data_IF_016432749704
#
_entry.id   IF_016432749704
#
_cell.length_a   1.000
_cell.length_b   1.000
_cell.length_c   1.000
_cell.angle_alpha   90.00
_cell.angle_beta   90.00
_cell.angle_gamma   90.00
#
_symmetry.space_group_name_H-M   'P 1'
#
loop_
_entity.id
_entity.type
_entity.pdbx_description
1 polymer ?
#
# COMPACT_ATOMS: atom_id res chain seq x y z
N UNK A 1 -14.34 6.56 -1.47
CA UNK A 1 -15.29 6.02 -0.46
C UNK A 1 -15.94 5.04 -1.71
N UNK A 2 -16.45 4.21 -1.06
CA UNK A 2 -17.12 3.15 -1.29
C UNK A 2 -18.38 3.66 -1.98
N UNK A 3 -18.68 3.37 -3.62
CA UNK A 3 -19.87 3.37 -3.90
C UNK A 3 -20.89 2.65 -3.61
N UNK A 4 -22.51 3.66 -3.68
CA UNK A 4 -23.39 2.36 -3.50
C UNK A 4 -23.71 1.43 -4.25
N UNK A 5 -24.30 0.57 -4.06
CA UNK A 5 -24.92 -0.02 -5.25
C UNK A 5 -26.33 0.74 -6.54
N UNK A 6 -26.48 1.35 -6.03
CA UNK A 6 -27.52 2.72 -6.35
C UNK A 6 -26.72 3.47 -7.64
N UNK A 7 -25.34 3.97 -6.72
CA UNK A 7 -24.19 4.46 -7.90
C UNK A 7 -23.36 3.72 -8.71
N UNK A 8 -23.39 2.63 -8.17
CA UNK A 8 -22.84 1.51 -9.20
C UNK A 8 -23.94 1.38 -10.28
N UNK A 9 -25.34 1.20 -10.14
CA UNK A 9 -25.75 1.15 -11.29
C UNK A 9 -25.94 2.22 -12.17
N UNK A 10 -26.09 3.48 -11.80
CA UNK A 10 -25.89 4.42 -12.80
C UNK A 10 -24.77 4.62 -14.08
N UNK A 11 -23.59 3.66 -13.25
CA UNK A 11 -22.70 3.51 -14.20
C UNK A 11 -22.73 2.32 -15.26
N UNK A 12 -23.90 1.64 -14.58
CA UNK A 12 -23.45 0.42 -15.66
C UNK A 12 -24.89 0.53 -16.80
N UNK A 13 -24.95 0.00 -18.21
CA UNK A 13 -25.51 -0.13 -18.76
C UNK A 13 -27.15 0.37 -18.74
N UNK A 14 -27.74 -0.47 -17.61
CA UNK A 14 -29.10 -0.31 -17.17
C UNK A 14 -29.56 1.29 -16.93
N UNK A 15 -28.51 1.94 -16.02
CA UNK A 15 -28.58 2.84 -15.39
C UNK A 15 -28.68 3.99 -16.24
N UNK A 16 -27.89 4.31 -17.08
CA UNK A 16 -27.92 5.15 -17.96
C UNK A 16 -28.86 5.79 -18.55
N UNK A 17 -28.59 7.35 -18.99
CA UNK A 17 -30.24 7.88 -19.46
C UNK A 17 -29.56 8.22 -20.86
N UNK A 18 -30.00 7.76 -22.41
CA UNK A 18 -30.92 6.65 -22.40
C UNK A 18 -30.50 5.29 -22.01
N UNK A 19 -30.89 4.51 -21.69
CA UNK A 19 -30.59 3.39 -21.30
C UNK A 19 -29.93 2.59 -22.82
N UNK A 20 -28.74 1.89 -22.47
CA UNK A 20 -27.78 0.73 -22.80
C UNK A 20 -28.59 0.11 -23.61
N UNK A 21 -28.45 -0.07 -25.38
CA UNK A 21 -29.90 -1.17 -26.20
C UNK A 21 -29.63 -2.59 -25.37
N UNK A 22 -28.47 -2.59 -24.99
CA UNK A 22 -28.43 -4.28 -23.88
C UNK A 22 -28.05 -4.14 -22.37
N UNK A 23 -29.21 -3.14 -21.78
CA UNK A 23 -29.68 -3.16 -20.12
C UNK A 23 -30.41 -4.59 -20.00
N UNK A 24 -30.02 -5.08 -19.06
CA UNK A 24 -30.60 -6.08 -18.66
C UNK A 24 -30.34 -7.26 -19.58
N UNK A 25 -29.82 -7.88 -20.11
CA UNK A 25 -29.07 -8.32 -21.23
C UNK A 25 -28.91 -10.06 -20.44
N UNK A 26 -28.73 -9.84 -19.01
CA UNK A 26 -28.31 -11.59 -18.47
C UNK A 26 -27.05 -12.11 -18.49
N UNK A 27 -26.02 -11.37 -19.90
CA UNK A 27 -24.77 -12.24 -20.15
C UNK A 27 -23.88 -12.04 -19.43
N UNK A 28 -23.94 -11.26 -17.58
CA UNK A 28 -23.17 -11.44 -17.00
C UNK A 28 -23.57 -12.53 -15.99
N UNK A 29 -24.79 -13.26 -16.44
CA UNK A 29 -25.31 -13.73 -15.27
C UNK A 29 -26.50 -13.23 -14.11
N UNK A 30 -26.66 -11.93 -14.22
CA UNK A 30 -27.21 -11.54 -13.17
C UNK A 30 -28.45 -11.19 -14.04
N UNK A 31 -30.06 -11.31 -13.58
CA UNK A 31 -30.74 -10.77 -13.90
C UNK A 31 -31.59 -9.34 -14.02
N UNK A 32 -30.78 -8.87 -13.50
CA UNK A 32 -30.84 -6.84 -14.16
C UNK A 32 -29.60 -6.39 -13.93
N UNK A 33 -29.22 -5.49 -14.48
CA UNK A 33 -28.31 -4.51 -14.32
C UNK A 33 -28.26 -3.93 -12.31
N UNK A 34 -29.46 -3.65 -12.12
CA UNK A 34 -29.40 -3.23 -10.13
C UNK A 34 -29.04 -4.59 -9.50
N UNK A 35 -29.24 -5.85 -10.10
CA UNK A 35 -28.96 -7.06 -9.11
C UNK A 35 -27.54 -7.20 -9.23
N UNK A 36 -26.87 -6.90 -10.26
CA UNK A 36 -25.41 -7.10 -10.90
C UNK A 36 -24.90 -5.93 -9.98
N UNK A 37 -25.22 -4.61 -9.68
CA UNK A 37 -25.02 -3.80 -9.28
C UNK A 37 -25.02 -3.36 -7.71
N UNK A 38 -25.81 -4.37 -7.27
CA UNK A 38 -25.72 -4.83 -5.99
C UNK A 38 -24.52 -5.73 -5.14
N UNK A 39 -24.27 -6.62 -5.76
CA UNK A 39 -23.56 -7.44 -5.88
C UNK A 39 -21.93 -6.94 -6.34
N UNK A 40 -21.66 -6.20 -7.39
CA UNK A 40 -20.42 -5.53 -6.95
C UNK A 40 -20.26 -4.56 -5.77
N UNK A 41 -21.32 -4.15 -5.20
CA UNK A 41 -21.17 -2.83 -3.95
C UNK A 41 -20.98 -4.12 -3.17
N UNK A 42 -20.96 -5.28 -2.94
CA UNK A 42 -20.79 -6.35 -2.10
C UNK A 42 -19.85 -6.85 -1.89
N UNK A 43 -18.79 -6.45 -3.40
CA UNK A 43 -17.49 -7.02 -3.69
C UNK A 43 -17.97 -8.47 -3.72
N UNK A 44 -18.72 -9.19 -4.17
CA UNK A 44 -19.42 -10.42 -4.59
C UNK A 44 -19.50 -10.80 -6.06
N UNK A 45 -19.25 -10.08 -7.10
CA UNK A 45 -19.32 -9.73 -8.17
C UNK A 45 -17.89 -9.25 -8.88
N UNK A 46 -17.41 -9.41 -10.32
CA UNK A 46 -16.36 -8.82 -11.11
C UNK A 46 -16.85 -7.88 -11.71
N UNK A 47 -16.36 -6.60 -11.94
CA UNK A 47 -16.75 -5.65 -13.06
C UNK A 47 -16.70 -6.74 -14.39
N UNK A 48 -15.50 -7.49 -14.91
CA UNK A 48 -15.35 -7.87 -16.14
C UNK A 48 -16.42 -8.71 -16.64
N UNK A 49 -17.29 -9.08 -15.72
CA UNK A 49 -18.56 -9.86 -16.24
C UNK A 49 -19.12 -9.21 -17.26
N UNK A 50 -19.37 -7.95 -16.98
CA UNK A 50 -20.49 -6.90 -17.89
C UNK A 50 -19.20 -6.58 -18.80
N UNK A 51 -19.32 -6.72 -20.50
CA UNK A 51 -18.82 -6.30 -21.45
C UNK A 51 -19.39 -5.11 -22.27
N UNK A 52 -20.67 -4.34 -21.75
CA UNK A 52 -21.10 -4.01 -22.14
C UNK A 52 -21.23 -2.27 -21.06
N UNK A 53 -20.07 -2.45 -20.00
CA UNK A 53 -19.62 -1.50 -19.68
C UNK A 53 -18.59 0.11 -20.06
N UNK A 54 -19.22 1.42 -20.95
CA UNK A 54 -18.10 2.00 -20.92
C UNK A 54 -16.82 2.13 -20.86
N UNK A 55 -15.68 2.57 -21.18
CA UNK A 55 -14.10 2.49 -20.43
C UNK A 55 -14.26 3.80 -19.52
N UNK A 56 -15.41 4.84 -19.28
CA UNK A 56 -15.19 5.63 -18.41
C UNK A 56 -15.85 5.26 -16.82
N UNK A 57 -16.65 4.74 -17.20
CA UNK A 57 -17.54 3.95 -15.91
C UNK A 57 -17.38 2.77 -15.53
N UNK A 58 -16.16 1.97 -17.13
CA UNK A 58 -15.03 0.83 -16.10
C UNK A 58 -14.20 1.49 -15.52
N UNK A 59 -13.40 3.00 -15.66
CA UNK A 59 -12.50 3.17 -14.66
C UNK A 59 -13.04 3.89 -13.74
N UNK A 60 -14.34 4.76 -13.18
CA UNK A 60 -14.51 4.89 -12.30
C UNK A 60 -14.71 3.74 -11.01
N UNK A 61 -15.31 2.74 -11.80
CA UNK A 61 -15.43 1.74 -10.88
C UNK A 61 -14.43 0.60 -10.16
N UNK A 62 -13.59 0.79 -11.29
CA UNK A 62 -12.39 -0.27 -10.99
C UNK A 62 -11.57 1.29 -9.57
N UNK A 63 -11.80 2.31 -9.72
CA UNK A 63 -10.97 3.40 -8.81
C UNK A 63 -11.52 3.31 -7.55
N UNK A 64 -13.16 2.97 -7.86
CA UNK A 64 -13.69 3.13 -6.32
C UNK A 64 -14.03 1.61 -5.72
N UNK A 65 -13.68 0.60 -6.51
CA UNK A 65 -13.28 -1.09 -6.36
C UNK A 65 -11.63 -1.04 -5.18
N UNK A 66 -11.12 -0.29 -5.77
CA UNK A 66 -9.29 0.02 -4.99
C UNK A 66 -9.36 -0.07 -3.79
N UNK A 67 -8.64 -0.69 -3.61
CA UNK A 67 -8.47 -1.06 -2.09
C UNK A 67 -8.23 -0.06 -1.45
N UNK A 68 -8.68 -0.13 -0.06
CA UNK A 68 -8.35 1.80 0.66
C UNK A 68 -7.05 2.54 0.72
N UNK A 69 -6.02 1.10 0.85
CA UNK A 69 -4.65 1.09 1.06
C UNK A 69 -4.02 0.42 -0.35
N UNK A 70 -3.53 1.21 -1.25
CA UNK A 70 -2.09 0.71 -2.29
C UNK A 70 -1.56 -0.08 -1.78
N UNK A 71 -1.54 -1.04 -2.40
CA UNK A 71 -0.03 -1.90 -2.31
C UNK A 71 1.32 -1.06 -2.47
N UNK A 72 2.48 -0.82 -1.50
CA UNK A 72 3.37 -1.00 -1.65
C UNK A 72 4.40 -2.10 -1.14
N UNK A 73 5.48 -2.12 -2.14
CA UNK A 73 6.05 -3.62 -2.31
C UNK A 73 7.59 -2.69 -2.03
N UNK A 74 8.21 -2.72 -0.86
CA UNK A 74 9.96 -2.82 -0.76
C UNK A 74 10.84 -3.55 -0.89
N UNK A 75 11.87 -3.51 -1.66
CA UNK A 75 12.48 -4.82 -1.48
C UNK A 75 14.21 -3.91 -1.99
N UNK A 76 15.02 -4.62 -1.32
CA UNK A 76 16.52 -4.10 -1.40
C UNK A 76 17.49 -5.51 -1.06
N UNK A 77 18.18 -5.78 -1.48
CA UNK A 77 19.30 -6.91 -0.99
C UNK A 77 18.58 -8.29 -0.71
N UNK A 78 18.00 -8.68 -1.51
CA UNK A 78 17.07 -10.34 -1.71
C UNK A 78 15.61 -9.61 -0.02
N UNK A 79 15.86 -9.04 0.38
CA UNK A 79 14.75 -8.65 1.51
C UNK A 79 13.05 -7.95 0.73
N UNK A 80 12.57 -8.27 1.46
CA UNK A 80 11.10 -7.97 0.68
C UNK A 80 10.09 -7.78 1.56
N UNK A 81 9.11 -6.60 1.43
CA UNK A 81 8.11 -6.29 2.33
C UNK A 81 6.93 -5.82 1.43
N UNK A 82 6.07 -6.23 1.86
CA UNK A 82 4.62 -5.91 1.17
C UNK A 82 3.83 -5.26 2.66
N UNK A 83 3.67 -3.66 2.19
CA UNK A 83 2.03 -3.30 2.64
C UNK A 83 1.25 -3.02 1.57
N UNK A 84 -0.22 -2.60 2.39
CA UNK A 84 -1.66 -2.45 1.96
C UNK A 84 -2.32 -3.19 0.97
N UNK A 85 -3.08 -3.28 0.24
CA UNK A 85 -4.01 -3.54 -0.78
C UNK A 85 -4.79 -4.77 0.33
N UNK A 86 -5.23 -3.94 1.52
CA UNK A 86 -5.75 -4.86 2.39
C UNK A 86 -7.18 -4.39 1.70
N UNK A 87 -8.17 -5.42 2.54
CA UNK A 87 -9.76 -5.06 2.43
C UNK A 87 -10.33 -4.15 3.21
N UNK A 88 -10.23 -4.06 4.22
CA UNK A 88 -10.32 -3.16 5.10
C UNK A 88 -9.55 -2.18 5.56
N UNK A 89 -9.87 -1.06 6.44
CA UNK A 89 -8.49 0.14 6.58
C UNK A 89 -8.62 -0.18 7.39
N UNK A 90 -8.99 -0.96 8.81
CA UNK A 90 -8.39 -0.85 10.12
C UNK A 90 -8.28 -2.37 10.57
N UNK A 91 -7.55 -2.82 11.62
CA UNK A 91 -7.17 -4.34 11.73
C UNK A 91 -8.39 -5.08 12.44
N UNK A 92 -9.05 -4.03 13.29
CA UNK A 92 -9.75 -4.78 14.59
C UNK A 92 -11.25 -4.82 13.22
N UNK A 93 -11.69 -4.95 12.10
CA UNK A 93 -12.54 -5.12 11.20
C UNK A 93 -11.80 -6.20 10.73
N UNK A 94 -10.85 -7.16 10.81
CA UNK A 94 -10.41 -7.81 9.87
C UNK A 94 -8.53 -7.80 9.70
N UNK A 95 -8.49 -9.02 10.16
CA UNK A 95 -6.61 -9.27 9.88
C UNK A 95 -6.16 -9.10 8.61
N UNK A 96 -5.26 -7.92 8.20
CA UNK A 96 -4.58 -7.83 7.23
C UNK A 96 -4.00 -9.13 6.48
N UNK A 97 -3.58 -9.03 5.39
CA UNK A 97 -3.09 -10.21 5.01
C UNK A 97 -1.47 -9.57 4.39
N UNK A 98 -0.82 -8.60 4.94
CA UNK A 98 0.37 -8.50 4.84
C UNK A 98 0.58 -7.98 7.08
N UNK A 99 1.66 -8.53 7.15
CA UNK A 99 1.90 -8.22 8.19
C UNK A 99 2.65 -6.88 8.24
N UNK A 100 2.50 -5.73 9.13
CA UNK A 100 3.26 -4.38 9.60
C UNK A 100 4.47 -5.18 8.95
N UNK A 101 5.26 -3.93 8.71
CA UNK A 101 6.79 -3.18 8.48
C UNK A 101 7.17 -2.67 9.80
N UNK A 102 8.39 -3.22 10.33
CA UNK A 102 8.52 -2.35 11.69
C UNK A 102 10.00 -2.32 11.16
N UNK A 103 10.22 -0.97 11.49
CA UNK A 103 11.56 0.20 11.09
C UNK A 103 11.89 0.89 12.11
N UNK A 104 13.51 0.64 12.61
CA UNK A 104 13.85 1.57 13.68
C UNK A 104 14.36 2.63 13.10
N UNK A 105 13.68 4.30 13.71
CA UNK A 105 14.02 5.01 13.25
C UNK A 105 15.87 5.52 14.02
N UNK A 106 16.47 6.30 12.85
CA UNK A 106 17.94 6.38 13.48
C UNK A 106 17.77 8.13 12.58
N UNK A 107 18.45 8.71 14.16
CA UNK A 107 18.78 10.56 13.14
C UNK A 107 19.99 10.47 12.55
N UNK A 108 20.20 11.79 11.63
CA UNK A 108 21.75 11.92 11.35
C UNK A 108 22.36 13.10 12.86
N UNK A 109 21.69 13.55 13.39
CA UNK A 109 22.03 14.15 14.46
C UNK A 109 22.47 13.23 15.72
N UNK A 110 22.23 11.72 15.56
CA UNK A 110 23.01 10.92 16.98
C UNK A 110 24.06 11.12 17.16
N UNK A 111 25.31 10.84 16.43
CA UNK A 111 26.67 10.57 16.15
C UNK A 111 26.99 9.26 15.47
N UNK A 112 27.93 9.26 14.57
CA UNK A 112 28.02 7.77 13.98
C UNK A 112 28.44 6.61 14.81
N UNK A 113 29.28 7.07 15.85
CA UNK A 113 28.97 5.57 16.73
C UNK A 113 27.97 5.24 17.71
N UNK A 114 27.21 6.17 17.85
CA UNK A 114 25.92 5.55 18.65
C UNK A 114 25.07 5.04 17.47
N UNK A 115 24.86 5.67 16.18
CA UNK A 115 24.10 5.10 14.96
C UNK A 115 24.57 3.65 15.02
N UNK A 116 25.99 3.21 14.46
CA UNK A 116 26.70 2.28 14.19
C UNK A 116 26.24 0.82 15.23
N UNK A 117 25.75 1.33 16.53
CA UNK A 117 25.99 0.68 17.37
C UNK A 117 24.33 -0.11 17.56
N UNK A 118 23.69 1.52 17.58
CA UNK A 118 22.06 0.99 17.43
C UNK A 118 21.73 0.19 15.94
N UNK A 119 21.89 0.10 14.79
CA UNK A 119 22.22 -0.63 13.04
C UNK A 119 22.42 -2.14 13.65
N UNK A 120 23.76 -2.37 14.41
CA UNK A 120 24.20 -3.40 14.69
C UNK A 120 23.40 -4.48 15.66
N UNK A 121 22.73 -3.68 16.94
CA UNK A 121 21.70 -4.50 18.14
C UNK A 121 20.63 -4.58 17.06
N UNK A 122 19.94 -3.80 15.97
CA UNK A 122 18.60 -4.10 15.19
C UNK A 122 19.04 -5.38 14.29
N UNK A 123 20.29 -5.37 13.96
CA UNK A 123 20.77 -6.34 12.79
C UNK A 123 20.59 -7.90 13.41
N UNK A 124 21.00 -7.46 15.10
CA UNK A 124 21.38 -9.25 15.64
C UNK A 124 19.49 -9.63 16.08
N UNK A 125 18.97 -8.72 16.38
CA UNK A 125 17.78 -8.65 17.06
C UNK A 125 16.65 -10.03 16.35
N UNK A 126 16.54 -10.78 16.74
CA UNK A 126 15.66 -11.69 16.64
C UNK A 126 14.99 -12.33 18.00
N UNK A 127 13.80 -12.58 17.80
CA UNK A 127 12.77 -13.16 18.65
C UNK A 127 12.01 -14.40 18.16
N UNK A 128 12.30 -15.82 18.30
CA UNK A 128 11.35 -16.61 18.33
C UNK A 128 10.14 -16.37 19.40
N UNK A 129 8.77 -16.47 18.39
CA UNK A 129 7.28 -16.56 19.65
C UNK A 129 6.26 -17.27 18.27
N UNK A 130 5.98 -18.04 19.40
CA UNK A 130 5.26 -19.15 18.71
C UNK A 130 4.83 -19.64 17.64
N UNK A 131 7.25 -20.00 17.31
CA UNK A 131 7.03 -20.91 15.91
C UNK A 131 7.86 -19.94 14.91
N UNK A 132 7.51 -18.89 15.13
CA UNK A 132 7.75 -17.51 13.84
C UNK A 132 8.72 -16.59 14.92
N UNK A 133 10.14 -16.72 13.88
CA UNK A 133 10.96 -15.54 14.04
C UNK A 133 10.64 -14.44 13.54
N UNK A 134 10.60 -13.22 14.62
CA UNK A 134 10.42 -12.29 14.42
C UNK A 134 11.77 -11.07 14.22
N UNK A 135 11.91 -10.54 13.72
CA UNK A 135 13.03 -9.79 13.12
C UNK A 135 12.82 -7.49 12.71
N UNK A 136 13.31 -6.79 12.85
CA UNK A 136 13.00 -5.83 12.32
C UNK A 136 13.54 -6.00 11.16
N UNK A 137 12.12 -5.18 10.00
CA UNK A 137 12.56 -5.36 8.60
C UNK A 137 13.58 -3.84 8.31
N UNK A 138 13.62 -3.45 8.34
CA UNK A 138 14.33 -2.13 7.75
C UNK A 138 14.85 -0.81 8.86
N UNK A 139 15.54 0.01 8.23
CA UNK A 139 15.44 1.53 9.09
C UNK A 139 14.86 2.41 8.51
N UNK A 140 14.46 3.71 9.34
CA UNK A 140 13.38 4.94 8.97
C UNK A 140 15.15 6.06 9.44
N UNK A 141 16.22 6.49 7.94
CA UNK A 141 16.62 7.63 8.19
C UNK A 141 16.27 8.51 8.51
N UNK A 142 15.99 9.41 9.21
CA UNK A 142 15.08 10.98 9.72
C UNK A 142 16.60 11.76 9.44
N UNK A 143 15.99 12.87 8.40
CA UNK A 143 17.33 14.40 9.00
C UNK A 143 16.43 14.89 9.70
N UNK A 144 17.51 15.62 10.55
CA UNK A 144 17.13 16.18 11.80
C UNK A 144 18.10 17.23 11.56
N UNK A 145 19.52 17.32 11.02
CA UNK A 145 20.52 18.53 11.01
C UNK A 145 19.85 19.48 10.45
N UNK A 146 19.23 19.15 9.01
CA UNK A 146 19.02 19.88 8.10
C UNK A 146 19.72 20.09 7.00
N UNK A 147 21.56 19.15 7.36
CA UNK A 147 22.35 19.41 6.32
C UNK A 147 22.45 17.99 5.64
N UNK A 148 22.40 18.39 3.65
CA UNK A 148 22.21 17.74 2.94
C UNK A 148 23.93 16.67 2.74
N UNK A 149 24.53 17.07 3.63
CA UNK A 149 25.47 16.13 3.49
C UNK A 149 26.31 15.17 4.59
N UNK A 150 25.73 15.33 5.42
CA UNK A 150 25.53 14.90 6.83
C UNK A 150 24.53 14.20 6.51
N UNK A 151 23.51 14.25 6.31
CA UNK A 151 22.70 13.36 5.69
C UNK A 151 22.88 12.10 4.98
N UNK A 152 23.16 12.54 3.81
CA UNK A 152 24.02 11.68 2.64
C UNK A 152 24.83 10.62 3.39
N UNK A 153 25.73 11.30 4.23
CA UNK A 153 27.01 10.69 5.04
C UNK A 153 26.31 9.72 5.68
N UNK A 154 24.86 9.75 6.67
CA UNK A 154 24.57 8.69 7.07
C UNK A 154 23.59 7.55 7.03
N UNK A 155 22.92 8.24 6.05
CA UNK A 155 22.22 7.20 4.81
C UNK A 155 23.38 5.95 4.27
N UNK A 156 24.26 6.50 3.66
CA UNK A 156 25.48 5.83 3.28
C UNK A 156 26.07 4.65 4.38
N UNK A 157 26.29 5.03 5.45
CA UNK A 157 26.83 4.70 6.99
C UNK A 157 25.93 3.32 7.49
N UNK A 158 24.37 3.81 7.10
CA UNK A 158 23.61 2.43 7.17
C UNK A 158 23.73 1.45 6.59
N UNK A 159 23.56 2.43 5.10
CA UNK A 159 23.76 0.88 3.68
C UNK A 159 25.10 0.52 3.85
N UNK A 160 26.60 0.58 4.28
CA UNK A 160 27.41 0.19 4.53
C UNK A 160 27.07 -0.70 5.63
N UNK A 161 26.63 -0.41 6.78
CA UNK A 161 26.49 -1.79 7.75
C UNK A 161 25.44 -2.12 7.86
N UNK A 162 24.41 -2.45 7.05
CA UNK A 162 23.38 -3.47 7.12
C UNK A 162 22.64 -3.45 5.67
N UNK A 163 21.87 -4.81 5.37
CA UNK A 163 21.36 -5.04 4.27
C UNK A 163 19.80 -5.24 4.58
N UNK A 164 19.44 -4.50 5.29
CA UNK A 164 17.95 -4.54 5.52
C UNK A 164 17.75 -3.25 4.66
N UNK A 165 15.95 -3.04 4.73
CA UNK A 165 15.17 -1.86 3.54
C UNK A 165 15.34 -0.19 4.52
N UNK A 166 15.56 0.15 3.92
CA UNK A 166 15.85 1.62 4.36
C UNK A 166 13.88 2.49 3.71
N UNK A 167 13.79 3.44 4.61
CA UNK A 167 13.22 4.62 4.65
C UNK A 167 14.13 5.69 5.06
N UNK A 168 13.77 6.39 3.85
CA UNK A 168 14.29 8.16 3.89
C UNK A 168 13.17 9.00 4.83
N UNK A 169 13.51 9.71 5.37
CA UNK A 169 12.70 11.09 6.04
C UNK A 169 13.54 12.44 5.98
N UNK A 170 13.04 12.96 4.99
CA UNK A 170 13.40 14.95 4.91
C UNK A 170 12.16 15.40 4.41
N UNK A 171 12.45 16.75 5.20
CA UNK A 171 11.23 17.51 5.03
C UNK A 171 11.83 18.70 4.02
N UNK A 172 13.18 18.73 3.54
CA UNK A 172 13.29 19.09 2.09
C UNK A 172 13.66 18.42 1.35
N UNK A 173 12.92 18.52 -0.29
CA UNK A 173 13.13 17.86 -1.03
C UNK A 173 14.88 17.29 -1.60
N UNK A 174 15.58 18.41 -1.18
CA UNK A 174 16.85 19.01 -1.68
C UNK A 174 17.96 18.02 -0.68
N UNK A 175 17.27 17.74 0.20
CA UNK A 175 18.14 16.64 1.33
C UNK A 175 17.51 15.82 0.93
N UNK A 176 16.79 15.13 0.37
CA UNK A 176 16.15 13.47 0.55
C UNK A 176 16.84 13.34 -0.98
N UNK A 177 17.07 13.98 -1.94
CA UNK A 177 18.10 13.78 -2.78
C UNK A 177 19.60 13.42 -2.24
N UNK A 178 20.08 14.13 -1.73
CA UNK A 178 21.48 13.84 -0.96
C UNK A 178 21.31 12.23 -0.51
N UNK A 179 19.93 11.31 0.05
CA UNK A 179 20.74 10.03 0.20
C UNK A 179 19.83 9.24 -0.49
N UNK A 180 20.08 9.38 -1.89
CA UNK A 180 19.69 8.92 -2.59
C UNK A 180 20.89 8.14 -3.47
#
# INVERSE_FOLDING_TARGET
MALSGLEIYKLLPGGQKPPHPKANCKECGYPTCLAFAMKLAAKQAELSACQYVNAESAARLSDAAAPPIRLITLSANGHKLEGGNETVLFRHEKTFYHKPGLFVQVNDGDGLEALLQTVAAVDAYSVDYVGMALSIDGFAVACTSGDAETYGATVKAVCDASKKLLILQADDPAVLKAGL
#
